data_IF_367142972630
#
_entry.id   IF_367142972630
#
_cell.length_a   1.000
_cell.length_b   1.000
_cell.length_c   1.000
_cell.angle_alpha   90.00
_cell.angle_beta   90.00
_cell.angle_gamma   90.00
#
_symmetry.space_group_name_H-M   'P 1'
#
loop_
_entity.id
_entity.type
_entity.pdbx_description
1 polymer ?
#
# COMPACT_ATOMS: atom_id res chain seq x y z
N UNK A 1 33.76 -12.46 -25.13
CA UNK A 1 32.92 -11.68 -26.03
C UNK A 1 31.83 -11.42 -24.53
N UNK A 2 31.17 -10.17 -24.54
CA UNK A 2 30.49 -9.80 -23.83
C UNK A 2 28.83 -9.62 -24.36
N UNK A 3 28.01 -10.25 -24.55
CA UNK A 3 26.60 -9.80 -25.06
C UNK A 3 25.98 -9.66 -24.14
N UNK A 4 26.04 -7.78 -24.44
CA UNK A 4 25.22 -7.34 -24.46
C UNK A 4 23.49 -7.14 -24.70
N UNK A 5 22.71 -7.66 -23.59
CA UNK A 5 20.77 -8.00 -23.52
C UNK A 5 20.76 -6.79 -23.54
N UNK A 6 20.82 -5.35 -23.85
CA UNK A 6 19.87 -4.36 -23.99
C UNK A 6 18.61 -4.86 -25.79
N UNK A 7 17.64 -5.11 -24.73
CA UNK A 7 16.51 -4.95 -25.69
C UNK A 7 16.36 -3.55 -26.28
N UNK A 8 15.88 -3.74 -27.79
CA UNK A 8 15.99 -2.83 -28.49
C UNK A 8 14.73 -1.57 -27.89
N UNK A 9 13.88 -2.09 -27.23
CA UNK A 9 12.95 -1.62 -27.00
C UNK A 9 12.61 -0.22 -25.67
N UNK A 10 14.08 -0.01 -25.46
CA UNK A 10 14.36 1.31 -24.21
C UNK A 10 14.10 2.11 -24.59
N UNK A 11 14.33 2.55 -26.03
CA UNK A 11 14.21 3.67 -27.02
C UNK A 11 12.34 3.67 -27.51
N UNK A 12 11.94 2.52 -28.03
CA UNK A 12 10.59 2.67 -27.88
C UNK A 12 9.25 3.14 -26.93
N UNK A 13 9.82 2.75 -25.66
CA UNK A 13 8.67 3.07 -24.79
C UNK A 13 8.72 4.52 -24.54
N UNK A 14 7.86 5.45 -24.61
CA UNK A 14 7.83 6.89 -23.99
C UNK A 14 7.26 6.70 -23.04
N UNK A 15 8.53 7.60 -21.98
CA UNK A 15 8.51 7.61 -20.24
C UNK A 15 6.86 7.91 -20.16
N UNK A 16 6.22 6.75 -19.87
CA UNK A 16 5.30 6.99 -19.12
C UNK A 16 5.17 7.27 -17.82
N UNK A 17 5.29 8.81 -17.08
CA UNK A 17 4.77 9.14 -15.86
C UNK A 17 3.63 8.95 -15.34
N UNK A 18 3.47 7.94 -14.70
CA UNK A 18 2.08 7.81 -13.83
C UNK A 18 2.23 9.21 -12.65
N UNK A 19 1.24 9.76 -12.65
CA UNK A 19 0.70 11.01 -12.08
C UNK A 19 0.63 10.59 -10.55
N UNK A 20 1.08 10.67 -9.64
CA UNK A 20 1.29 10.20 -8.58
C UNK A 20 -0.35 11.41 -7.57
N UNK A 21 -1.52 10.65 -7.00
CA UNK A 21 -2.16 11.31 -6.57
C UNK A 21 -2.11 11.67 -4.69
N UNK A 22 -1.60 12.45 -4.60
CA UNK A 22 -1.23 12.69 -3.30
C UNK A 22 -2.66 12.72 -1.89
N UNK A 23 -2.65 12.22 -1.49
CA UNK A 23 -4.13 12.55 -0.68
C UNK A 23 -3.75 13.23 0.83
N UNK A 24 -4.74 13.98 1.23
CA UNK A 24 -4.46 14.12 2.80
C UNK A 24 -4.73 12.92 3.49
N UNK A 25 -3.57 13.30 4.87
CA UNK A 25 -3.97 12.50 5.64
C UNK A 25 -5.15 12.37 6.55
N UNK A 26 -5.61 10.89 6.84
CA UNK A 26 -7.10 11.25 7.67
C UNK A 26 -6.69 11.43 8.85
N UNK A 27 -7.46 11.74 9.74
CA UNK A 27 -7.25 11.66 11.46
C UNK A 27 -7.48 10.71 11.95
N UNK A 28 -6.89 10.25 13.01
CA UNK A 28 -6.90 8.87 13.69
C UNK A 28 -8.64 8.60 14.13
N UNK A 29 -9.36 10.19 14.65
CA UNK A 29 -10.47 10.00 15.04
C UNK A 29 -11.53 9.79 13.57
N UNK A 30 -11.17 9.86 12.56
CA UNK A 30 -12.10 9.48 11.22
C UNK A 30 -12.12 8.08 10.79
N UNK A 31 -11.21 7.25 10.92
CA UNK A 31 -10.82 6.05 10.52
C UNK A 31 -12.09 5.38 10.88
N UNK A 32 -13.32 4.58 10.40
CA UNK A 32 -14.32 3.78 10.57
C UNK A 32 -13.37 2.87 11.47
N UNK A 33 -14.09 2.43 12.94
CA UNK A 33 -13.77 0.95 13.94
C UNK A 33 -13.56 -0.13 13.16
N UNK A 34 -14.12 -0.73 12.42
CA UNK A 34 -14.33 -1.95 11.84
C UNK A 34 -12.90 -2.23 10.43
N UNK A 35 -12.52 -1.06 10.05
CA UNK A 35 -11.17 -0.71 8.95
C UNK A 35 -10.46 -0.37 10.11
N UNK A 36 -10.29 0.31 10.86
CA UNK A 36 -8.84 -0.11 11.90
C UNK A 36 -8.35 -0.88 12.84
N UNK A 37 -10.04 -2.00 12.84
CA UNK A 37 -9.42 -3.71 13.46
C UNK A 37 -8.92 -4.45 12.36
N UNK A 38 -9.54 -4.37 11.41
CA UNK A 38 -8.37 -5.37 10.50
C UNK A 38 -7.34 -4.59 9.93
N UNK A 39 -6.53 -3.36 9.70
CA UNK A 39 -5.35 -2.64 9.48
C UNK A 39 -4.31 -3.69 11.04
N UNK A 40 -5.56 -3.46 12.34
CA UNK A 40 -4.73 -4.23 13.63
C UNK A 40 -4.50 -5.40 13.41
N UNK A 41 -5.58 -6.52 12.84
CA UNK A 41 -5.43 -7.29 12.59
C UNK A 41 -4.18 -7.93 11.71
N UNK A 42 -4.12 -7.13 10.71
CA UNK A 42 -2.71 -7.33 9.63
C UNK A 42 -1.89 -7.24 10.07
N UNK A 43 -1.20 -5.93 10.82
CA UNK A 43 -0.24 -5.88 11.77
C UNK A 43 0.00 -6.69 12.93
N UNK A 44 -0.95 -7.23 13.16
CA UNK A 44 -0.74 -8.62 14.17
C UNK A 44 0.01 -9.84 13.24
N UNK A 45 -0.69 -10.11 12.29
CA UNK A 45 -0.53 -11.40 11.49
C UNK A 45 0.86 -11.30 10.62
N UNK A 46 1.30 -10.08 10.16
CA UNK A 46 2.59 -9.60 10.15
C UNK A 46 3.57 -9.94 10.56
N UNK A 47 3.85 -9.37 12.03
CA UNK A 47 4.25 -10.18 12.99
C UNK A 47 4.72 -10.95 13.75
N UNK A 48 4.00 -12.02 12.97
CA UNK A 48 3.60 -13.80 13.70
C UNK A 48 4.33 -14.50 12.22
N UNK A 49 4.89 -13.74 11.05
CA UNK A 49 5.17 -13.91 9.36
C UNK A 49 4.16 -14.60 8.90
N UNK A 50 2.76 -14.65 9.05
CA UNK A 50 1.59 -15.01 8.35
C UNK A 50 1.08 -13.83 7.91
N UNK A 51 0.68 -14.83 6.33
CA UNK A 51 -0.14 -13.59 4.80
C UNK A 51 -1.93 -13.21 5.74
N UNK A 52 -2.42 -12.60 5.02
CA UNK A 52 -3.42 -12.35 5.44
C UNK A 52 -4.20 -12.04 3.78
N UNK A 53 -5.60 -12.57 4.31
CA UNK A 53 -6.33 -12.83 2.73
C UNK A 53 -6.86 -11.02 3.08
N UNK A 54 -6.69 -10.20 1.97
CA UNK A 54 -7.29 -8.91 1.70
C UNK A 54 -8.67 -8.68 0.10
N UNK A 55 -9.90 -8.82 0.62
CA UNK A 55 -10.77 -8.45 0.44
C UNK A 55 -10.92 -7.09 -0.20
N UNK A 56 -11.89 -7.24 -1.83
CA UNK A 56 -12.27 -6.35 -2.64
C UNK A 56 -12.95 -5.00 -1.55
N UNK A 57 -12.29 -4.07 -1.66
CA UNK A 57 -13.05 -2.80 -0.85
C UNK A 57 -12.75 -1.88 -1.82
N UNK A 58 -13.26 -0.72 -1.32
CA UNK A 58 -13.17 0.83 -2.08
C UNK A 58 -11.50 1.28 -1.71
N UNK A 59 -11.27 2.43 -2.65
CA UNK A 59 -9.87 3.01 -2.59
C UNK A 59 -10.10 3.96 -1.23
N UNK A 60 -11.53 4.24 -0.85
CA UNK A 60 -11.44 5.14 0.41
C UNK A 60 -11.17 3.95 1.76
N UNK A 61 -12.14 2.91 1.72
CA UNK A 61 -11.80 2.01 2.56
C UNK A 61 -10.50 1.36 3.22
N UNK A 62 -9.55 1.21 1.62
CA UNK A 62 -8.11 0.40 1.46
C UNK A 62 -7.56 1.95 2.21
N UNK A 63 -7.73 3.17 2.12
CA UNK A 63 -6.56 4.33 2.79
C UNK A 63 -7.35 4.44 4.00
N UNK A 64 -8.30 4.10 4.49
CA UNK A 64 -8.49 3.67 5.94
C UNK A 64 -7.42 2.22 6.71
N UNK A 65 -7.24 1.58 6.04
CA UNK A 65 -6.53 0.30 6.23
C UNK A 65 -5.37 0.41 6.50
N UNK A 66 -4.88 1.27 5.65
CA UNK A 66 -3.28 1.73 5.35
C UNK A 66 -2.66 2.73 6.18
N UNK A 67 -3.97 3.85 6.33
CA UNK A 67 -3.92 4.61 7.42
C UNK A 67 -3.38 4.24 8.90
N UNK A 68 -4.58 3.00 9.15
CA UNK A 68 -4.38 2.69 10.23
C UNK A 68 -2.76 1.82 10.87
N UNK A 69 -2.45 0.91 9.66
CA UNK A 69 -0.91 0.50 10.00
C UNK A 69 0.28 1.91 9.58
N UNK A 70 -0.18 2.53 9.07
CA UNK A 70 0.91 3.91 9.18
C UNK A 70 0.63 4.10 10.74
N UNK A 71 -0.37 4.51 11.46
CA UNK A 71 -0.47 5.23 12.29
C UNK A 71 -0.06 3.68 13.61
N UNK A 72 0.03 2.50 13.19
CA UNK A 72 0.16 1.35 14.06
C UNK A 72 2.13 1.32 14.11
N UNK A 73 2.48 1.52 12.69
CA UNK A 73 4.00 1.72 12.48
C UNK A 73 4.90 2.68 13.29
N UNK A 74 4.17 3.90 13.40
CA UNK A 74 4.66 5.30 14.04
C UNK A 74 4.76 4.75 15.81
N UNK A 75 3.65 4.11 16.22
CA UNK A 75 3.61 3.98 18.04
C UNK A 75 4.44 2.62 18.32
N UNK A 76 4.63 1.91 17.68
CA UNK A 76 5.84 0.93 17.48
C UNK A 76 7.32 0.73 17.81
#
# INVERSE_FOLDING_TARGET
>A
MLVTIVSPSAEAVKPRRHTRIIRADLPASEINPALKAFGRHIARRIRKGRGVHIPAMTNTAYGQVLRTLELKRAFN
#
